data_IF_725518171006
#
_entry.id   IF_725518171006
#
_cell.length_a   1.000
_cell.length_b   1.000
_cell.length_c   1.000
_cell.angle_alpha   90.00
_cell.angle_beta   90.00
_cell.angle_gamma   90.00
#
_symmetry.space_group_name_H-M   'P 1'
#
loop_
_entity.id
_entity.type
_entity.pdbx_description
1 polymer ?
#
# COMPACT_ATOMS: atom_id res chain seq x y z
N UNK A 1 -14.00 7.97 20.96
CA UNK A 1 -12.92 7.49 20.13
C UNK A 1 -13.53 7.98 18.87
N UNK A 2 -13.06 8.88 17.53
CA UNK A 2 -13.68 9.15 16.27
C UNK A 2 -12.40 8.39 15.60
N UNK A 3 -11.55 8.48 15.65
CA UNK A 3 -10.63 8.17 14.43
C UNK A 3 -9.14 7.55 15.20
N UNK A 4 -8.70 6.80 15.09
CA UNK A 4 -7.53 5.73 15.34
C UNK A 4 -6.80 5.98 14.00
N UNK A 5 -5.30 6.73 14.81
CA UNK A 5 -4.40 6.84 13.48
C UNK A 5 -3.21 5.39 13.67
N UNK A 6 -3.14 4.57 12.80
CA UNK A 6 -1.61 3.78 13.02
C UNK A 6 -0.73 3.75 11.93
N UNK A 7 0.60 3.66 12.74
CA UNK A 7 1.42 3.82 11.43
C UNK A 7 3.01 4.04 12.63
N UNK A 8 4.01 3.70 12.04
CA UNK A 8 5.37 3.62 12.32
C UNK A 8 6.01 4.77 12.73
N UNK A 9 5.61 6.17 12.69
CA UNK A 9 6.41 7.24 12.41
C UNK A 9 5.45 8.00 13.88
N UNK A 10 5.79 7.59 15.21
CA UNK A 10 5.46 8.98 15.46
C UNK A 10 4.95 10.72 14.99
N UNK A 11 6.13 10.89 15.28
CA UNK A 11 5.81 12.28 14.38
C UNK A 11 5.04 12.80 13.59
N UNK A 12 4.68 11.97 12.40
CA UNK A 12 3.88 11.75 11.46
C UNK A 12 2.69 11.50 11.97
N UNK A 13 2.26 10.70 12.61
CA UNK A 13 0.68 10.32 13.60
C UNK A 13 0.37 11.71 14.31
N UNK A 14 1.31 12.62 14.79
CA UNK A 14 1.01 13.75 15.87
C UNK A 14 1.02 14.82 14.63
N UNK A 15 1.01 14.97 13.51
CA UNK A 15 1.68 15.77 12.68
C UNK A 15 0.09 16.12 12.35
N UNK A 16 -0.47 14.40 11.58
CA UNK A 16 -1.64 14.67 11.09
C UNK A 16 -3.06 14.53 12.19
N UNK A 17 -2.42 14.01 13.45
CA UNK A 17 -3.65 14.13 14.71
C UNK A 17 -3.90 15.87 14.59
N UNK A 18 -3.00 16.44 14.84
CA UNK A 18 -2.86 17.96 14.70
C UNK A 18 -3.60 18.97 13.63
N UNK A 19 -3.56 18.20 12.56
CA UNK A 19 -3.91 18.84 11.28
C UNK A 19 -5.82 18.49 11.37
N UNK A 20 -5.98 17.23 11.87
CA UNK A 20 -7.43 16.80 12.09
C UNK A 20 -8.29 17.36 13.24
N UNK A 21 -7.42 17.65 14.01
CA UNK A 21 -8.23 18.36 15.49
C UNK A 21 -8.14 19.64 15.43
N UNK A 22 -7.29 20.35 14.24
CA UNK A 22 -7.55 21.87 13.63
C UNK A 22 -8.68 21.63 12.77
N UNK A 23 -8.37 20.92 12.19
CA UNK A 23 -9.67 21.09 11.05
C UNK A 23 -11.35 20.66 11.68
N UNK A 24 -11.23 19.84 12.50
CA UNK A 24 -12.05 19.33 13.12
C UNK A 24 -12.54 19.16 14.86
N UNK A 25 -12.07 20.38 15.59
CA UNK A 25 -11.94 20.11 17.34
C UNK A 25 -13.15 19.62 17.54
N UNK A 26 -13.92 18.92 16.89
CA UNK A 26 -14.68 18.23 17.89
C UNK A 26 -14.86 16.71 17.95
N UNK A 27 -14.07 16.14 16.86
CA UNK A 27 -13.45 14.60 16.98
C UNK A 27 -12.16 14.32 17.60
N UNK A 28 -12.51 13.06 18.37
CA UNK A 28 -11.48 12.38 19.27
C UNK A 28 -10.52 11.40 18.71
N UNK A 29 -9.44 12.09 18.25
CA UNK A 29 -8.37 10.98 17.50
C UNK A 29 -7.25 10.13 18.56
N UNK A 30 -7.00 9.21 18.16
CA UNK A 30 -5.98 8.47 18.78
C UNK A 30 -4.50 7.55 18.11
N UNK A 31 -3.81 7.79 18.59
CA UNK A 31 -2.11 7.89 17.85
C UNK A 31 -1.66 6.52 18.33
N UNK A 32 -1.51 4.88 17.22
CA UNK A 32 -0.82 4.21 17.73
C UNK A 32 0.31 3.80 16.65
N UNK A 33 1.40 3.60 17.63
CA UNK A 33 2.82 3.70 16.70
C UNK A 33 2.74 1.87 16.53
N UNK A 34 2.82 1.62 15.20
CA UNK A 34 2.95 -0.02 15.01
C UNK A 34 3.61 -0.20 13.85
N UNK A 35 4.83 -0.90 13.76
CA UNK A 35 5.39 -1.46 12.58
C UNK A 35 4.96 -2.83 12.16
N UNK A 36 4.31 -2.58 11.21
CA UNK A 36 3.50 -3.87 10.54
C UNK A 36 4.83 -4.79 9.26
N UNK A 37 5.55 -4.16 9.26
CA UNK A 37 6.91 -4.90 9.03
C UNK A 37 8.47 -5.17 10.34
N UNK A 38 7.52 -5.52 11.57
CA UNK A 38 8.66 -5.74 12.48
C UNK A 38 8.52 -7.40 12.40
N UNK A 39 9.37 -8.31 12.17
CA UNK A 39 9.04 -9.79 12.29
C UNK A 39 8.01 -10.15 13.68
N UNK A 40 8.48 -9.67 14.58
CA UNK A 40 7.78 -9.84 16.00
C UNK A 40 6.16 -9.41 15.73
N UNK A 41 5.21 -10.04 14.45
CA UNK A 41 4.07 -9.98 14.37
C UNK A 41 3.23 -9.93 15.67
N UNK A 42 3.57 -11.29 16.08
CA UNK A 42 2.79 -11.32 17.82
C UNK A 42 2.18 -10.38 18.48
N UNK A 43 3.72 -9.91 18.89
CA UNK A 43 3.54 -8.29 19.50
C UNK A 43 3.34 -7.18 18.99
N UNK A 44 3.26 -7.05 18.06
CA UNK A 44 2.72 -5.68 16.88
C UNK A 44 1.25 -6.13 17.61
N UNK A 45 0.62 -7.33 17.09
CA UNK A 45 -0.72 -7.23 17.09
C UNK A 45 -1.49 -7.44 18.27
N UNK A 46 -0.41 -7.89 19.07
CA UNK A 46 -0.97 -7.98 20.80
C UNK A 46 -1.28 -6.13 21.44
N UNK A 47 -0.15 -5.70 21.18
CA UNK A 47 0.03 -3.93 21.03
C UNK A 47 -1.16 -3.56 20.57
N UNK A 48 -1.47 -3.26 19.14
CA UNK A 48 -2.52 -2.79 18.41
C UNK A 48 -4.01 -3.25 19.02
N UNK A 49 -3.82 -4.42 19.28
CA UNK A 49 -5.48 -4.93 20.03
C UNK A 49 -5.60 -4.86 21.54
N UNK A 50 -4.66 -4.71 22.06
CA UNK A 50 -4.86 -3.44 23.24
C UNK A 50 -5.34 -2.17 23.18
N UNK A 51 -4.33 -1.49 22.34
CA UNK A 51 -4.70 -0.40 22.04
C UNK A 51 -6.56 -0.28 21.45
N UNK A 52 -6.85 -0.70 20.59
CA UNK A 52 -7.96 -1.38 20.05
C UNK A 52 -9.29 -1.20 21.21
N UNK A 53 -8.82 -1.77 22.28
CA UNK A 53 -9.69 -2.58 23.34
C UNK A 53 -10.64 -1.94 23.85
N UNK A 54 -11.94 -2.06 23.62
CA UNK A 54 -13.32 -1.12 23.96
C UNK A 54 -13.56 -0.33 22.76
N UNK A 55 -12.52 -0.39 21.70
CA UNK A 55 -13.55 0.78 21.27
C UNK A 55 -14.14 -0.03 20.25
N UNK A 56 -15.28 0.98 19.66
CA UNK A 56 -16.89 0.48 18.64
C UNK A 56 -15.69 0.48 17.43
N UNK A 57 -14.93 -0.14 16.51
CA UNK A 57 -14.71 0.49 15.19
C UNK A 57 -15.53 -0.04 14.21
N UNK A 58 -16.31 0.75 13.49
CA UNK A 58 -17.19 0.38 12.65
C UNK A 58 -16.91 0.65 11.48
N UNK A 59 -15.63 1.33 10.85
CA UNK A 59 -14.72 1.17 10.01
C UNK A 59 -13.54 1.02 9.84
N UNK A 60 -13.02 0.41 9.05
CA UNK A 60 -11.31 -0.49 9.13
C UNK A 60 -10.67 0.03 7.70
N UNK A 61 -9.90 1.04 7.54
CA UNK A 61 -8.92 1.49 6.32
C UNK A 61 -7.93 0.24 6.43
N UNK A 62 -7.50 -0.96 5.69
CA UNK A 62 -5.81 -1.01 5.50
C UNK A 62 -5.09 -0.78 3.94
N UNK A 63 -5.11 0.56 4.48
CA UNK A 63 -4.27 1.36 3.96
C UNK A 63 -2.57 1.27 3.81
N UNK A 64 -1.73 0.70 4.73
CA UNK A 64 -0.53 0.38 4.64
C UNK A 64 -0.19 -0.34 3.68
N UNK A 65 1.10 0.04 3.33
CA UNK A 65 1.28 -1.02 2.18
C UNK A 65 2.68 -0.38 1.94
N UNK A 66 3.88 -1.12 1.31
CA UNK A 66 5.01 -1.06 0.71
C UNK A 66 5.27 -1.43 -0.65
N UNK A 67 6.06 -0.72 -1.09
CA UNK A 67 6.58 -1.23 -2.96
C UNK A 67 7.72 -0.94 -3.23
N UNK A 68 8.23 -1.14 -4.18
CA UNK A 68 9.63 -1.07 -4.60
C UNK A 68 10.38 0.26 -4.17
N UNK A 69 11.01 0.69 -4.39
CA UNK A 69 11.87 2.41 -4.36
C UNK A 69 11.76 2.68 -6.35
N UNK A 70 11.89 1.58 -6.75
CA UNK A 70 12.09 1.84 -8.27
C UNK A 70 11.81 -0.06 -9.23
N UNK A 71 11.44 0.10 -10.31
CA UNK A 71 11.23 -1.28 -10.61
C UNK A 71 12.06 -2.17 -10.76
N UNK A 72 12.36 -3.14 -10.48
CA UNK A 72 13.75 -3.93 -10.59
C UNK A 72 13.33 -5.66 -10.94
N UNK A 73 14.21 -6.39 -11.82
CA UNK A 73 14.75 -7.63 -11.56
C UNK A 73 14.70 -8.43 -10.65
N UNK A 74 13.49 -9.35 -10.54
CA UNK A 74 12.90 -10.39 -9.45
C UNK A 74 14.30 -10.52 -8.61
N UNK A 75 15.34 -11.67 -9.32
CA UNK A 75 16.10 -11.86 -9.04
C UNK A 75 17.63 -10.64 -8.57
N UNK A 76 17.59 -9.53 -9.32
CA UNK A 76 18.35 -8.61 -8.83
C UNK A 76 17.93 -8.25 -7.36
N UNK A 77 16.46 -7.97 -6.98
CA UNK A 77 15.47 -7.02 -5.90
C UNK A 77 15.75 -8.68 -4.67
N UNK A 78 16.24 -9.83 -5.04
CA UNK A 78 16.15 -10.98 -4.14
C UNK A 78 17.84 -10.98 -3.98
N UNK A 79 18.91 -10.80 -4.57
CA UNK A 79 20.18 -10.95 -4.22
C UNK A 79 20.66 -10.33 -3.19
N UNK A 80 19.86 -9.33 -2.82
CA UNK A 80 20.22 -8.17 -1.68
C UNK A 80 19.67 -9.07 -0.25
N UNK A 81 19.35 -10.06 -0.51
CA UNK A 81 19.66 -11.45 0.73
C UNK A 81 20.70 -11.89 1.06
N UNK A 82 21.94 -11.97 -0.30
CA UNK A 82 22.50 -12.77 -0.78
C UNK A 82 24.28 -12.47 -0.18
N UNK A 83 24.37 -11.04 1.00
CA UNK A 83 25.53 -11.20 1.49
C UNK A 83 25.33 -11.87 3.04
N UNK A 84 26.00 -13.09 2.60
CA UNK A 84 26.63 -13.87 3.85
C UNK A 84 25.57 -13.79 5.32
N UNK A 85 25.47 -14.96 5.51
CA UNK A 85 24.83 -15.35 6.83
C UNK A 85 25.96 -14.90 7.95
N UNK A 86 26.55 -14.32 7.90
CA UNK A 86 28.00 -14.05 9.02
C UNK A 86 27.93 -12.33 8.92
N UNK A 87 26.66 -11.70 9.34
CA UNK A 87 26.67 -10.22 10.01
C UNK A 87 27.67 -9.01 8.84
N UNK A 88 27.58 -9.14 7.91
CA UNK A 88 28.62 -8.86 7.08
C UNK A 88 27.56 -7.86 6.24
N UNK A 89 28.44 -6.12 6.44
CA UNK A 89 27.63 -5.33 5.82
C UNK A 89 27.68 -5.48 3.91
N UNK A 90 26.97 -6.31 3.24
CA UNK A 90 26.73 -6.33 2.06
C UNK A 90 26.09 -5.32 1.64
N UNK A 91 26.65 -4.33 1.01
CA UNK A 91 26.58 -3.18 0.37
C UNK A 91 25.49 -2.60 -0.14
N UNK A 92 24.65 -1.86 1.20
CA UNK A 92 23.72 -1.03 0.95
C UNK A 92 23.79 -0.47 -0.49
N UNK A 93 23.78 -0.53 -1.56
CA UNK A 93 24.51 0.16 -2.48
C UNK A 93 22.51 0.48 -3.72
N UNK A 94 21.78 -0.35 -3.04
CA UNK A 94 20.56 -0.12 -3.95
C UNK A 94 19.49 0.65 -2.37
N UNK A 95 19.70 0.53 -1.61
CA UNK A 95 18.50 1.36 -0.60
C UNK A 95 16.99 0.82 -0.22
N UNK A 96 16.98 -0.39 -0.36
CA UNK A 96 16.11 -1.76 0.31
C UNK A 96 16.70 -2.07 1.24
N UNK A 97 16.32 -2.68 2.16
CA UNK A 97 16.53 -3.35 3.29
C UNK A 97 16.50 -4.98 2.82
N UNK A 98 17.61 -6.01 3.39
CA UNK A 98 17.71 -7.33 2.94
C UNK A 98 16.76 -8.49 3.00
N UNK A 99 15.39 -7.75 3.83
CA UNK A 99 14.25 -8.52 3.89
C UNK A 99 12.81 -7.94 3.08
N UNK A 100 13.46 -6.96 2.11
CA UNK A 100 12.32 -6.20 1.46
C UNK A 100 10.77 -7.12 0.91
N UNK A 101 11.25 -8.30 0.40
CA UNK A 101 10.47 -9.18 0.52
C UNK A 101 9.55 -9.38 1.57
N UNK A 102 9.91 -10.07 2.03
CA UNK A 102 8.96 -10.13 3.67
C UNK A 102 8.93 -9.24 4.33
N UNK A 103 9.26 -7.82 3.92
CA UNK A 103 8.57 -7.28 4.46
C UNK A 103 7.30 -6.16 4.07
N UNK A 104 7.36 -7.26 2.56
CA UNK A 104 6.22 -6.43 1.86
C UNK A 104 5.34 -7.43 1.62
N UNK A 105 5.23 -8.79 2.29
CA UNK A 105 4.40 -9.71 2.76
C UNK A 105 3.81 -9.24 3.92
N UNK A 106 4.74 -8.70 5.05
CA UNK A 106 3.95 -8.83 6.25
C UNK A 106 3.27 -7.56 6.30
N UNK A 107 3.51 -6.21 5.27
CA UNK A 107 3.34 -5.19 5.17
C UNK A 107 2.02 -4.87 4.39
N UNK A 108 1.90 -5.65 3.19
CA UNK A 108 0.71 -5.91 2.50
C UNK A 108 -0.23 -6.58 2.69
N UNK A 109 0.28 -8.06 3.07
CA UNK A 109 -0.66 -8.82 3.34
C UNK A 109 -0.93 -9.53 4.76
N UNK A 110 -0.45 -9.68 5.63
CA UNK A 110 -0.43 -10.10 6.75
C UNK A 110 -0.59 -8.70 7.64
N UNK A 111 -0.67 -7.59 8.00
CA UNK A 111 -1.42 -6.70 8.35
C UNK A 111 -2.48 -6.38 8.55
N UNK A 112 -3.36 -6.34 6.87
CA UNK A 112 -4.39 -6.76 6.60
C UNK A 112 -5.04 -7.24 6.89
N UNK A 113 -4.92 -8.70 6.60
CA UNK A 113 -5.49 -9.89 7.67
C UNK A 113 -5.75 -9.83 9.16
N UNK A 114 -4.70 -9.43 9.98
CA UNK A 114 -4.87 -9.70 11.34
C UNK A 114 -4.86 -8.03 11.16
N UNK A 115 -5.25 -7.00 10.86
CA UNK A 115 -6.49 -6.01 11.06
C UNK A 115 -8.07 -6.62 10.66
N UNK A 116 -8.31 -7.62 9.80
CA UNK A 116 -9.38 -7.85 9.68
C UNK A 116 -9.96 -8.73 11.19
N UNK A 117 -9.03 -9.72 11.55
CA UNK A 117 -9.43 -10.51 12.44
C UNK A 117 -9.29 -9.90 13.75
N UNK A 118 -8.83 -8.80 14.19
CA UNK A 118 -8.75 -8.04 15.02
C UNK A 118 -10.02 -7.42 15.40
N UNK A 119 -10.84 -6.72 14.26
CA UNK A 119 -11.85 -5.75 14.48
C UNK A 119 -12.97 -6.48 13.76
N UNK A 120 -12.73 -7.23 12.69
CA UNK A 120 -14.34 -7.84 11.98
C UNK A 120 -15.22 -8.64 13.13
N UNK A 121 -14.73 -9.23 13.92
CA UNK A 121 -15.62 -10.19 15.45
C UNK A 121 -16.62 -9.43 15.78
N UNK A 122 -16.27 -7.95 16.38
CA UNK A 122 -16.86 -6.96 17.06
C UNK A 122 -18.39 -6.33 15.96
N UNK A 123 -17.49 -6.34 14.80
CA UNK A 123 -18.44 -6.09 13.48
C UNK A 123 -19.59 -7.40 13.39
N UNK A 124 -19.31 -8.14 13.07
CA UNK A 124 -20.24 -8.91 12.95
C UNK A 124 -20.92 -9.38 14.09
N UNK A 125 -20.76 -8.91 15.44
CA UNK A 125 -21.62 -9.30 16.50
C UNK A 125 -22.46 -8.20 16.31
N UNK A 126 -22.55 -7.04 15.74
CA UNK A 126 -23.27 -5.91 15.74
C UNK A 126 -23.76 -5.66 14.08
N UNK A 127 -23.43 -6.99 13.72
CA UNK A 127 -23.94 -7.13 12.56
C UNK A 127 -24.10 -5.92 11.28
N UNK A 128 -23.01 -4.90 11.43
CA UNK A 128 -22.82 -3.68 10.93
C UNK A 128 -20.87 -3.08 10.91
N UNK A 129 -20.41 -3.20 9.64
CA UNK A 129 -19.28 -2.53 9.58
C UNK A 129 -18.89 -2.24 8.25
N UNK A 130 -18.13 -1.73 7.82
CA UNK A 130 -16.70 -1.20 6.53
C UNK A 130 -15.32 -1.40 7.02
N UNK A 131 -15.01 -2.69 5.79
CA UNK A 131 -13.69 -2.81 5.54
C UNK A 131 -13.29 -1.86 4.83
N UNK A 132 -12.59 -0.79 4.14
CA UNK A 132 -11.93 -0.81 3.01
C UNK A 132 -10.37 -1.17 3.05
N UNK A 133 -10.08 -2.37 1.56
CA UNK A 133 -8.99 -2.82 1.50
C UNK A 133 -8.64 -2.21 0.52
N UNK A 134 -6.62 -1.06 0.49
CA UNK A 134 -6.33 -0.34 -0.07
C UNK A 134 -5.53 -1.36 -1.36
N UNK A 135 -6.12 -1.85 -2.16
CA UNK A 135 -5.45 -2.71 -3.57
C UNK A 135 -4.56 -1.49 -4.54
N UNK A 136 -4.52 -2.34 -6.02
CA UNK A 136 -3.94 -1.64 -6.76
C UNK A 136 -3.74 -2.37 -8.22
N UNK A 137 -4.26 -1.16 -8.86
CA UNK A 137 -4.14 -1.42 -10.39
C UNK A 137 -3.23 -2.46 -10.87
N UNK A 138 -2.16 -2.92 -10.06
CA UNK A 138 -1.32 -3.97 -10.30
C UNK A 138 -2.11 -5.40 -10.05
N UNK A 139 -2.96 -5.45 -9.86
CA UNK A 139 -3.50 -6.67 -9.63
C UNK A 139 -4.16 -7.20 -10.73
N UNK A 140 -4.62 -6.12 -11.18
CA UNK A 140 -4.82 -6.76 -12.42
C UNK A 140 -4.59 -6.37 -13.98
N UNK A 141 -3.78 -5.23 -14.17
CA UNK A 141 -2.79 -5.12 -15.07
C UNK A 141 -1.49 -6.03 -15.22
N UNK A 142 -0.68 -6.23 -16.09
CA UNK A 142 0.66 -6.33 -15.98
C UNK A 142 1.63 -5.98 -15.87
N UNK A 143 2.24 -5.97 -14.69
CA UNK A 143 3.40 -5.16 -13.82
C UNK A 143 5.12 -6.00 -13.79
N UNK A 144 5.25 -6.55 -14.79
CA UNK A 144 6.72 -6.86 -14.64
C UNK A 144 7.84 -5.84 -14.02
N UNK A 145 8.61 -6.32 -13.12
CA UNK A 145 9.71 -5.85 -12.68
C UNK A 145 8.86 -4.99 -11.42
N UNK A 146 7.51 -5.01 -11.10
CA UNK A 146 7.18 -5.04 -9.83
C UNK A 146 6.66 -6.75 -9.08
N UNK A 147 6.79 -7.89 -9.64
CA UNK A 147 6.48 -9.16 -9.35
C UNK A 147 5.93 -8.89 -7.85
N UNK A 148 6.58 -9.31 -6.75
CA UNK A 148 6.17 -9.40 -5.60
C UNK A 148 5.15 -8.14 -5.21
N UNK A 149 5.25 -7.35 -5.31
CA UNK A 149 4.24 -5.89 -5.30
C UNK A 149 2.87 -6.21 -5.92
N UNK A 150 3.09 -6.50 -7.09
CA UNK A 150 1.88 -6.59 -7.83
C UNK A 150 0.81 -8.19 -7.26
N UNK A 151 1.84 -9.27 -6.79
CA UNK A 151 1.22 -10.58 -6.44
C UNK A 151 0.60 -10.17 -4.75
N UNK A 152 1.19 -9.48 -4.00
CA UNK A 152 0.63 -8.84 -2.69
C UNK A 152 -0.43 -8.17 -3.14
N UNK A 153 -0.53 -7.21 -4.14
CA UNK A 153 -1.72 -6.38 -4.21
C UNK A 153 -3.41 -7.42 -5.09
N UNK A 154 -2.67 -8.65 -5.75
CA UNK A 154 -3.51 -9.91 -6.19
C UNK A 154 -4.18 -10.43 -4.98
N UNK A 155 -3.96 -10.35 -3.66
CA UNK A 155 -3.92 -11.25 -2.69
C UNK A 155 -5.22 -10.32 -2.09
N UNK A 156 -4.68 -9.00 -1.91
CA UNK A 156 -6.01 -7.89 -1.35
C UNK A 156 -6.93 -8.30 -1.87
N UNK A 157 -7.00 -8.19 -3.57
CA UNK A 157 -8.15 -8.37 -3.96
C UNK A 157 -8.76 -8.99 -3.79
N UNK A 158 -8.61 -10.16 -4.27
CA UNK A 158 -8.98 -11.53 -3.91
C UNK A 158 -9.24 -11.82 -2.64
N UNK A 159 -9.05 -11.89 -1.77
CA UNK A 159 -9.58 -11.93 -0.19
C UNK A 159 -10.42 -10.63 0.33
N UNK A 160 -10.44 -9.93 -0.49
CA UNK A 160 -11.70 -8.61 0.19
C UNK A 160 -12.86 -8.94 -0.97
N UNK A 161 -13.21 -9.62 -1.64
CA UNK A 161 -13.74 -10.14 -2.99
C UNK A 161 -14.87 -11.31 -2.47
N UNK A 162 -13.69 -12.40 -1.46
CA UNK A 162 -13.90 -13.28 -0.85
C UNK A 162 -14.78 -12.97 0.30
N UNK A 163 -14.18 -12.41 1.36
CA UNK A 163 -14.53 -11.40 2.43
C UNK A 163 -16.05 -10.90 2.34
N UNK A 164 -16.11 -10.14 0.83
CA UNK A 164 -17.36 -9.52 0.81
C UNK A 164 -18.86 -10.28 0.82
N UNK A 165 -18.36 -11.19 -0.36
CA UNK A 165 -19.10 -12.38 -0.36
C UNK A 165 -19.63 -13.43 0.87
N UNK A 166 -19.10 -13.41 2.12
CA UNK A 166 -19.16 -14.24 2.79
C UNK A 166 -20.07 -13.48 4.10
N UNK A 167 -19.31 -12.05 4.08
CA UNK A 167 -19.98 -11.20 5.29
C UNK A 167 -20.80 -9.76 4.98
N UNK A 168 -20.84 -9.56 3.62
CA UNK A 168 -21.60 -8.42 3.35
C UNK A 168 -23.50 -8.92 3.12
N UNK A 169 -24.05 -7.71 3.14
CA UNK A 169 -25.50 -7.72 3.09
C UNK A 169 -26.04 -8.59 2.28
N UNK A 170 -25.26 -9.44 1.41
CA UNK A 170 -26.10 -10.24 0.48
C UNK A 170 -25.63 -11.87 0.99
N UNK A 171 -24.43 -11.95 1.80
CA UNK A 171 -23.46 -13.38 2.20
C UNK A 171 -24.65 -13.58 3.38
N UNK A 172 -24.36 -15.19 2.85
CA UNK A 172 -25.15 -16.23 4.08
C UNK A 172 -24.63 -16.18 5.52
N UNK A 173 -23.83 -15.20 5.88
CA UNK A 173 -23.39 -15.20 7.43
C UNK A 173 -24.32 -14.45 8.02
N UNK A 174 -25.48 -13.63 7.30
CA UNK A 174 -26.23 -12.68 7.75
C UNK A 174 -25.86 -11.45 8.62
N UNK A 175 -24.44 -11.22 8.06
CA UNK A 175 -23.94 -10.15 8.65
C UNK A 175 -24.35 -8.81 7.43
N UNK A 176 -24.23 -7.66 8.26
CA UNK A 176 -24.06 -6.18 6.63
C UNK A 176 -22.82 -5.49 7.10
N UNK A 177 -21.77 -6.39 6.77
CA UNK A 177 -20.43 -5.89 6.56
C UNK A 177 -19.65 -5.53 5.23
N UNK A 178 -19.91 -4.39 4.59
CA UNK A 178 -19.11 -3.99 3.65
C UNK A 178 -17.67 -4.17 3.63
N UNK A 179 -17.32 -5.21 2.41
CA UNK A 179 -15.89 -4.77 2.52
C UNK A 179 -15.47 -5.33 0.78
N UNK A 180 -14.92 -3.66 1.13
CA UNK A 180 -14.41 -3.10 -0.61
C UNK A 180 -12.76 -3.28 -0.67
N UNK A 181 -12.53 -3.80 -1.79
CA UNK A 181 -11.09 -3.57 -2.18
C UNK A 181 -11.14 -2.58 -3.10
N UNK A 182 -10.46 -1.00 -2.97
CA UNK A 182 -10.02 -0.10 -3.55
C UNK A 182 -8.81 -0.02 -4.69
N UNK A 183 -8.81 -0.06 -5.77
CA UNK A 183 -7.53 -0.52 -6.42
C UNK A 183 -7.16 0.98 -7.10
N UNK A 184 -6.40 1.84 -6.34
CA UNK A 184 -5.85 2.52 -7.05
C UNK A 184 -4.73 2.79 -8.42
N UNK A 185 -5.25 2.96 -9.70
CA UNK A 185 -4.05 3.51 -10.42
C UNK A 185 -2.56 4.78 -9.44
N UNK A 186 -2.05 5.29 -11.01
CA UNK A 186 -1.23 6.34 -9.77
C UNK A 186 -2.08 7.22 -9.75
N UNK A 187 -1.67 7.61 -8.16
CA UNK A 187 -2.01 8.94 -7.42
C UNK A 187 -1.00 9.80 -7.05
N UNK A 188 -1.06 10.96 -7.29
CA UNK A 188 0.45 12.08 -7.04
C UNK A 188 0.35 11.45 -5.42
N UNK A 189 1.42 11.39 -5.16
CA UNK A 189 1.08 10.78 -3.23
C UNK A 189 2.95 11.13 -3.53
N UNK A 190 3.71 10.98 -2.24
CA UNK A 190 4.95 10.54 -2.01
C UNK A 190 5.63 9.15 -2.60
N UNK A 191 4.83 8.11 -2.65
CA UNK A 191 4.82 6.40 -3.11
C UNK A 191 4.85 6.69 -4.53
N UNK A 192 3.76 7.64 -4.98
CA UNK A 192 4.08 7.34 -6.57
C UNK A 192 5.45 8.24 -7.49
N UNK A 193 5.99 9.11 -6.60
CA UNK A 193 7.09 9.75 -7.08
C UNK A 193 6.94 10.66 -8.07
N UNK A 194 5.26 11.19 -8.30
CA UNK A 194 4.84 12.06 -8.80
C UNK A 194 4.12 13.12 -8.45
N UNK A 195 4.84 14.03 -8.83
CA UNK A 195 4.18 15.11 -8.54
C UNK A 195 2.87 16.26 -9.08
N UNK A 196 2.92 16.00 -10.48
CA UNK A 196 2.49 16.28 -11.46
C UNK A 196 0.68 15.81 -11.32
N UNK A 197 -0.31 16.05 -11.12
CA UNK A 197 -2.05 15.59 -11.22
C UNK A 197 -1.93 15.76 -12.76
N UNK A 198 -2.53 14.83 -13.29
CA UNK A 198 -3.35 14.68 -14.67
C UNK A 198 -4.76 13.82 -14.55
N UNK A 199 -5.47 13.72 -15.68
CA UNK A 199 -6.65 12.91 -15.61
C UNK A 199 -6.83 11.80 -15.44
N UNK A 200 -4.98 10.81 -15.31
CA UNK A 200 -5.47 9.48 -14.92
C UNK A 200 -4.16 9.78 -13.94
N UNK A 201 -4.03 10.96 -13.18
CA UNK A 201 -3.27 10.95 -12.21
C UNK A 201 -3.68 12.05 -11.24
N UNK A 202 -4.51 11.44 -10.47
CA UNK A 202 -5.15 12.53 -9.69
C UNK A 202 -4.92 13.12 -8.62
N UNK A 203 -5.13 14.14 -7.92
CA UNK A 203 -4.71 14.18 -6.31
C UNK A 203 -5.30 13.75 -5.46
N UNK A 204 -4.64 13.66 -4.19
CA UNK A 204 -5.15 12.71 -3.42
C UNK A 204 -6.76 13.02 -2.72
N UNK A 205 -6.74 14.20 -2.44
CA UNK A 205 -8.09 14.53 -2.14
C UNK A 205 -9.31 14.46 -3.17
N UNK A 206 -9.19 14.49 -4.76
CA UNK A 206 -9.81 14.05 -5.77
C UNK A 206 -9.97 12.37 -6.12
N UNK A 207 -8.95 11.78 -5.36
CA UNK A 207 -9.33 10.62 -5.34
C UNK A 207 -9.99 9.84 -4.63
N UNK A 208 -9.42 10.72 -3.23
CA UNK A 208 -10.50 10.30 -2.43
C UNK A 208 -11.93 10.54 -1.78
N UNK A 209 -12.31 11.14 -2.28
CA UNK A 209 -13.61 11.72 -2.77
C UNK A 209 -14.38 11.05 -3.65
N UNK A 210 -13.66 11.04 -4.77
CA UNK A 210 -14.49 9.84 -5.62
C UNK A 210 -14.40 8.30 -5.24
N UNK A 211 -13.01 7.86 -4.62
CA UNK A 211 -13.32 6.53 -3.78
C UNK A 211 -14.64 5.91 -2.84
N UNK A 212 -14.54 7.54 -2.09
CA UNK A 212 -15.68 7.32 -0.53
C UNK A 212 -17.12 7.22 -1.10
N UNK A 213 -17.42 7.63 -2.63
CA UNK A 213 -18.58 8.01 -3.61
C UNK A 213 -19.18 6.21 -3.58
N UNK A 214 -17.78 5.33 -3.90
CA UNK A 214 -17.98 3.84 -4.54
C UNK A 214 -18.49 3.37 -3.36
N UNK A 215 -18.18 3.09 -2.04
CA UNK A 215 -18.34 2.67 -0.84
C UNK A 215 -19.27 2.03 -1.02
N UNK A 216 -19.91 0.30 -1.08
CA UNK A 216 -20.80 -0.36 -0.76
C UNK A 216 -21.21 -0.52 -2.26
N UNK A 217 -20.77 -0.27 -3.49
CA UNK A 217 -21.72 -0.09 -4.36
C UNK A 217 -20.89 -1.58 -5.20
N UNK A 218 -19.86 -1.50 -5.25
CA UNK A 218 -19.13 -2.91 -5.63
C UNK A 218 -17.87 -3.63 -4.80
N UNK A 219 -17.77 -4.84 -4.52
CA UNK A 219 -16.82 -5.16 -3.75
C UNK A 219 -15.52 -5.19 -4.41
N UNK A 220 -15.32 -4.77 -5.52
CA UNK A 220 -13.88 -4.18 -5.95
C UNK A 220 -14.12 -3.14 -6.86
N UNK A 221 -13.23 -1.95 -7.26
CA UNK A 221 -13.58 -1.04 -7.79
C UNK A 221 -11.68 -0.03 -7.60
N UNK A 222 -11.59 0.84 -8.75
CA UNK A 222 -10.23 1.14 -8.52
C UNK A 222 -10.61 2.49 -7.80
N UNK A 223 -11.80 2.93 -7.22
CA UNK A 223 -11.97 4.19 -6.76
C UNK A 223 -12.62 5.33 -7.60
N UNK A 224 -11.69 5.50 -8.48
CA UNK A 224 -11.56 6.59 -9.36
C UNK A 224 -12.15 6.20 -10.79
N UNK A 225 -13.07 7.00 -11.71
CA UNK A 225 -13.71 6.19 -13.14
C UNK A 225 -12.52 6.64 -14.18
N UNK A 226 -11.72 7.25 -14.50
CA UNK A 226 -10.67 7.44 -15.20
C UNK A 226 -9.54 6.32 -15.25
N UNK A 227 -9.21 5.74 -14.00
CA UNK A 227 -8.76 4.19 -13.86
C UNK A 227 -9.10 3.03 -14.47
N UNK A 228 -10.47 3.29 -14.11
CA UNK A 228 -11.45 2.24 -14.65
C UNK A 228 -11.31 1.87 -16.22
N UNK A 229 -11.50 3.36 -16.97
CA UNK A 229 -11.32 3.31 -18.37
C UNK A 229 -9.62 2.55 -18.71
N UNK A 230 -8.83 2.87 -18.15
CA UNK A 230 -7.47 2.42 -18.27
C UNK A 230 -6.96 0.87 -17.75
N UNK A 231 -8.13 0.59 -16.75
CA UNK A 231 -7.49 -0.96 -16.51
C UNK A 231 -7.97 -1.58 -17.90
N UNK A 232 -9.55 -1.25 -18.04
CA UNK A 232 -10.23 -2.09 -18.75
C UNK A 232 -10.05 -2.07 -20.38
N UNK A 233 -9.27 -0.86 -20.81
CA UNK A 233 -8.66 -1.27 -22.11
C UNK A 233 -7.15 -1.83 -22.47
N UNK A 234 -6.54 -2.09 -20.64
CA UNK A 234 -5.26 -2.85 -20.45
C UNK A 234 -5.49 -4.32 -20.83
N UNK A 235 -6.82 -4.30 -19.87
CA UNK A 235 -7.38 -6.07 -20.02
C UNK A 235 -7.96 -6.50 -21.43
N UNK A 236 -8.17 -5.35 -22.56
CA UNK A 236 -9.16 -5.84 -23.24
C UNK A 236 -7.84 -6.05 -24.67
N UNK A 237 -6.69 -5.14 -24.87
CA UNK A 237 -5.52 -5.13 -25.10
C UNK A 237 -4.96 -6.80 -24.89
N UNK A 238 -4.96 -7.34 -23.63
CA UNK A 238 -4.24 -8.30 -23.20
C UNK A 238 -5.32 -9.65 -23.84
N UNK A 239 -6.19 -9.48 -23.76
CA UNK A 239 -7.26 -10.27 -24.49
C UNK A 239 -7.49 -10.31 -25.87
N UNK A 240 -6.65 -9.48 -26.20
CA UNK A 240 -6.07 -9.89 -27.74
C UNK A 240 -4.89 -10.29 -28.09
N UNK A 241 -3.86 -10.16 -27.38
CA UNK A 241 -2.21 -10.35 -27.47
C UNK A 241 -1.95 -10.26 -26.21
N UNK A 242 -1.69 -11.28 -25.51
CA UNK A 242 -0.75 -11.31 -23.72
C UNK A 242 0.83 -11.46 -23.57
N UNK A 243 1.31 -11.52 -25.18
CA UNK A 243 2.48 -12.10 -25.91
C UNK A 243 2.92 -10.00 -25.93
N UNK A 244 1.97 -9.28 -26.91
CA UNK A 244 2.35 -8.20 -27.32
C UNK A 244 1.94 -7.09 -26.28
N UNK A 245 1.33 -7.78 -25.57
CA UNK A 245 0.74 -6.46 -24.59
C UNK A 245 2.36 -6.89 -23.36
N UNK A 246 2.59 -7.83 -22.92
CA UNK A 246 3.71 -8.40 -21.88
C UNK A 246 5.03 -7.81 -22.60
N UNK A 247 5.36 -7.49 -23.64
CA UNK A 247 6.55 -7.05 -24.38
C UNK A 247 6.57 -5.42 -24.00
N UNK A 248 4.91 -4.52 -24.62
CA UNK A 248 4.79 -3.31 -24.24
C UNK A 248 5.03 -2.80 -22.83
N UNK A 249 4.47 -3.42 -22.24
CA UNK A 249 4.60 -2.92 -20.76
C UNK A 249 6.04 -3.46 -19.94
N UNK A 250 6.71 -4.27 -20.36
CA UNK A 250 7.81 -4.70 -20.05
C UNK A 250 9.13 -3.32 -20.60
N UNK A 251 8.70 -2.87 -21.65
CA UNK A 251 9.13 -1.75 -22.44
C UNK A 251 9.54 -0.72 -21.37
N UNK A 252 7.96 -0.30 -21.22
CA UNK A 252 7.65 0.79 -20.67
C UNK A 252 8.35 0.58 -19.31
N UNK A 253 8.35 -0.20 -18.16
CA UNK A 253 8.95 -0.31 -16.74
C UNK A 253 10.02 -0.32 -17.08
N UNK A 254 11.11 -1.05 -17.98
CA UNK A 254 12.24 -0.95 -18.17
C UNK A 254 12.96 0.79 -18.65
N UNK A 255 11.89 1.54 -19.11
CA UNK A 255 12.17 2.93 -18.80
C UNK A 255 12.05 3.79 -18.38
N UNK A 256 11.05 2.85 -17.02
CA UNK A 256 10.88 3.80 -15.73
C UNK A 256 12.32 3.22 -15.01
N UNK A 257 12.40 1.99 -15.03
CA UNK A 257 13.96 1.16 -14.61
C UNK A 257 14.96 2.46 -14.58
N UNK A 258 15.45 2.58 -16.49
CA UNK A 258 16.36 3.39 -16.34
C UNK A 258 16.41 4.49 -16.19
N UNK A 259 14.86 5.34 -16.04
CA UNK A 259 15.02 6.94 -15.81
C UNK A 259 15.31 6.86 -13.13
N UNK A 260 15.08 5.87 -13.17
CA UNK A 260 15.01 5.37 -11.54
C UNK A 260 16.47 5.78 -11.32
N UNK A 261 17.08 4.27 -12.23
CA UNK A 261 18.63 4.38 -12.24
C UNK A 261 19.88 5.72 -11.75
N UNK A 262 19.48 6.40 -12.98
CA UNK A 262 19.98 7.93 -13.30
C UNK A 262 19.68 8.64 -12.39
N UNK A 263 18.58 8.72 -11.91
CA UNK A 263 18.30 9.93 -10.58
C UNK A 263 19.03 9.03 -9.75
N UNK A 264 19.23 8.45 -9.40
CA UNK A 264 19.88 7.55 -7.82
C UNK A 264 21.63 8.06 -7.91
N UNK A 265 21.96 7.41 -9.50
CA UNK A 265 23.38 7.88 -9.80
C UNK A 265 23.68 8.82 -9.38
N UNK A 266 23.09 10.07 -9.46
CA UNK A 266 23.04 11.36 -9.76
C UNK A 266 22.95 12.15 -8.11
N UNK A 267 22.15 11.52 -7.70
CA UNK A 267 21.76 11.88 -6.24
C UNK A 267 22.97 11.06 -5.36
N UNK A 268 23.69 9.83 -5.63
CA UNK A 268 24.91 9.64 -4.67
C UNK A 268 26.13 10.70 -5.25
N UNK A 269 26.15 10.85 -6.50
CA UNK A 269 27.30 11.75 -6.98
C UNK A 269 26.91 12.95 -6.11
N UNK A 270 26.00 13.34 -5.93
CA UNK A 270 25.38 14.75 -4.92
C UNK A 270 26.20 14.67 -3.68
N UNK A 271 25.56 12.91 -3.33
CA UNK A 271 26.28 12.80 -1.69
C UNK A 271 27.65 12.93 -1.36
N UNK A 272 27.99 12.30 -2.50
CA UNK A 272 29.25 12.41 -2.71
C UNK A 272 30.34 13.55 -2.51
N UNK A 273 29.90 14.23 -3.70
CA UNK A 273 30.28 15.80 -3.38
C UNK A 273 30.38 16.21 -2.66
N UNK A 274 29.36 16.58 -1.46
CA UNK A 274 28.91 17.23 -0.35
C UNK A 274 29.38 16.78 0.13
N UNK A 275 29.78 15.70 1.01
CA UNK A 275 30.69 14.63 1.81
C UNK A 275 31.83 14.91 1.88
N UNK A 276 32.59 14.93 0.57
CA UNK A 276 33.85 15.86 0.34
C UNK A 276 34.06 16.92 0.47
N UNK A 277 33.41 18.04 0.38
CA UNK A 277 33.41 19.71 1.02
C UNK A 277 33.34 19.76 2.32
N UNK A 278 32.31 18.91 3.05
CA UNK A 278 32.77 18.95 4.49
C UNK A 278 34.09 18.30 5.28
N UNK A 279 34.08 17.49 4.70
CA UNK A 279 35.92 17.20 4.89
C UNK A 279 36.48 18.02 4.87
N UNK A 280 36.78 18.94 3.76
CA UNK A 280 37.80 19.61 3.16
C UNK A 280 37.59 20.43 4.07
N UNK A 281 36.71 21.11 5.14
CA UNK A 281 36.31 22.27 5.66
C UNK A 281 36.84 22.24 7.43
N UNK A 282 37.47 21.01 7.35
CA UNK A 282 37.83 20.90 8.69
C UNK A 282 39.48 20.71 8.94
#
# INVERSE_FOLDING_TARGET
>A
MDVVLVSRTQAKLDATADEIRAQYPSRRVKCVRADFTDPDTSAVYSHVGRELHGLEVGVLVNNVGLSYPHPEYFLKAAEDRCGDADGGKAAASAGWGPQLFDDMVRCNITSMVNMCRLVMPGMADRKRGCVINIGSTASRIPCPLLTMYGATKKFVEKFSRELNTEYGGKGKHGTNITVQCVMPGYVATKMSKIARTSWLVPSPDTFVKSALQTTGLEPVTTGYFPHTLMVKAIELAESISESMMARTVMNNMLGIRARALRRLAKEQQQREEAQSATATDK
#
